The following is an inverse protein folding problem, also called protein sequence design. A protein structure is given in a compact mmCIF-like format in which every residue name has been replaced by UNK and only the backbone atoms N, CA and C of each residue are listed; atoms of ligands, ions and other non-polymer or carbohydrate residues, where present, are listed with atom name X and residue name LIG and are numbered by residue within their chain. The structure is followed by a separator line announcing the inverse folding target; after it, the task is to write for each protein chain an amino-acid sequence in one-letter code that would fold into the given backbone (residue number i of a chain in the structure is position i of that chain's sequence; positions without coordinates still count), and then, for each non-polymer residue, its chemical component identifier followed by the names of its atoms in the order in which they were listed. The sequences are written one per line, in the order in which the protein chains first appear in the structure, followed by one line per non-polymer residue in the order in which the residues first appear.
data_IF_376166638747
#
_entry.id   IF_376166638747
#
_cell.length_a   1.000
_cell.length_b   1.000
_cell.length_c   1.000
_cell.angle_alpha   90.00
_cell.angle_beta   90.00
_cell.angle_gamma   90.00
#
_symmetry.space_group_name_H-M   'P 1'
#
loop_
_entity.id
_entity.type
_entity.pdbx_description
1 polymer ?
#
# COMPACT_ATOMS: atom_id res chain seq x y z
N UNK A 1 -4.49 45.49 -62.08
CA UNK A 1 -4.55 44.81 -61.51
C UNK A 1 -3.95 44.01 -60.39
N UNK A 2 -5.13 43.44 -59.96
CA UNK A 2 -4.82 42.59 -58.46
C UNK A 2 -3.90 41.37 -58.56
N UNK A 3 -2.89 40.64 -57.81
CA UNK A 3 -2.72 39.89 -57.78
C UNK A 3 -3.08 39.03 -57.28
N UNK A 4 -3.58 37.78 -57.51
CA UNK A 4 -4.60 36.82 -56.60
C UNK A 4 -3.41 35.78 -56.66
N UNK A 5 -2.43 36.30 -55.00
CA UNK A 5 -1.57 35.11 -54.35
C UNK A 5 -2.70 33.86 -54.06
N UNK A 6 -2.84 33.10 -54.52
CA UNK A 6 -3.16 31.89 -54.17
C UNK A 6 -1.45 31.46 -53.73
N UNK A 7 -1.28 31.48 -52.22
CA UNK A 7 -0.57 30.90 -51.58
C UNK A 7 -1.43 29.42 -51.15
N UNK A 8 -1.01 28.39 -51.84
CA UNK A 8 -0.81 27.33 -51.37
C UNK A 8 -0.36 26.86 -50.26
N UNK A 9 -1.23 26.84 -49.36
CA UNK A 9 -1.00 26.44 -48.20
C UNK A 9 -0.88 25.40 -47.54
N UNK A 10 0.49 25.26 -48.12
CA UNK A 10 1.43 23.86 -48.12
C UNK A 10 1.49 23.41 -46.74
N UNK A 11 0.88 23.82 -45.56
CA UNK A 11 1.23 23.79 -44.04
C UNK A 11 0.33 22.48 -43.70
N UNK A 12 -0.10 21.86 -44.13
CA UNK A 12 -1.14 20.51 -43.69
C UNK A 12 -0.15 19.71 -42.11
N UNK A 13 -0.30 20.35 -41.17
CA UNK A 13 0.77 20.19 -40.27
C UNK A 13 -0.39 18.46 -39.97
N UNK A 14 0.83 17.37 -39.44
CA UNK A 14 0.59 15.84 -39.53
C UNK A 14 -0.32 15.96 -38.76
N UNK A 15 -1.35 15.71 -38.75
CA UNK A 15 -2.65 15.09 -37.71
C UNK A 15 -2.38 14.23 -36.82
N UNK A 16 -2.10 15.27 -35.44
CA UNK A 16 -1.64 13.38 -34.21
C UNK A 16 -2.83 12.37 -34.16
N UNK A 17 -2.49 11.24 -34.51
CA UNK A 17 -2.71 9.91 -34.75
C UNK A 17 -3.78 9.97 -33.22
N UNK A 18 -4.93 9.66 -33.14
CA UNK A 18 -5.71 9.46 -32.14
C UNK A 18 -5.14 8.15 -31.00
N UNK A 19 -4.57 7.96 -29.43
CA UNK A 19 -4.06 6.91 -28.93
C UNK A 19 -5.14 5.54 -29.33
N UNK A 20 -4.92 5.13 -29.27
CA UNK A 20 -6.15 3.69 -29.38
C UNK A 20 -5.71 2.77 -27.87
N UNK A 21 -5.91 2.50 -27.06
CA UNK A 21 -5.46 2.14 -26.07
C UNK A 21 -6.22 0.83 -26.46
N UNK A 22 -4.92 0.05 -25.93
CA UNK A 22 -5.36 -1.49 -25.88
C UNK A 22 -5.78 -2.46 -24.89
N UNK A 23 -5.21 -1.81 -23.84
CA UNK A 23 -5.71 -2.69 -22.52
C UNK A 23 -6.77 -1.59 -21.56
N UNK A 24 -7.45 -1.94 -20.84
CA UNK A 24 -8.44 -0.93 -19.71
C UNK A 24 -7.35 -0.54 -19.02
N UNK A 25 -8.14 0.77 -18.01
CA UNK A 25 -6.99 1.29 -17.69
C UNK A 25 -7.09 0.99 -16.19
N UNK A 26 -5.96 0.75 -15.48
CA UNK A 26 -5.39 -0.24 -14.36
C UNK A 26 -6.13 0.96 -13.30
N UNK A 27 -7.27 0.48 -12.49
CA UNK A 27 -7.68 1.40 -10.79
C UNK A 27 -6.36 1.34 -9.99
N UNK A 28 -6.18 2.62 -9.41
CA UNK A 28 -5.44 2.45 -8.51
C UNK A 28 -5.60 2.17 -6.94
N UNK A 29 -4.16 1.81 -6.25
CA UNK A 29 -4.87 0.80 -4.98
C UNK A 29 -5.69 2.04 -4.36
N UNK A 30 -6.45 1.69 -3.34
CA UNK A 30 -7.65 2.75 -2.45
C UNK A 30 -7.07 2.25 -0.72
N UNK A 31 -6.65 2.82 0.08
CA UNK A 31 -6.18 2.64 1.33
C UNK A 31 -7.42 2.19 1.81
N UNK A 32 -7.84 1.00 2.71
CA UNK A 32 -8.87 0.80 3.16
C UNK A 32 -9.03 1.40 4.99
N UNK A 33 -9.86 2.08 4.83
CA UNK A 33 -9.83 2.77 6.01
C UNK A 33 -10.48 2.12 7.66
N UNK A 34 -10.03 1.30 8.37
CA UNK A 34 -10.59 0.67 9.33
C UNK A 34 -10.46 1.66 10.34
N UNK A 35 -12.12 1.94 11.31
CA UNK A 35 -11.96 3.03 11.85
C UNK A 35 -12.00 2.57 13.20
N UNK A 36 -10.73 2.86 14.04
CA UNK A 36 -10.63 2.40 15.22
C UNK A 36 -9.80 1.41 15.94
N UNK A 37 -8.99 1.17 14.27
CA UNK A 37 -7.69 -0.12 14.20
C UNK A 37 -6.80 -0.34 15.73
N UNK A 38 -6.40 0.99 16.34
CA UNK A 38 -5.80 1.11 17.39
C UNK A 38 -6.03 0.01 18.41
N UNK A 39 -7.78 0.19 19.06
CA UNK A 39 -8.28 -0.46 20.68
C UNK A 39 -8.22 -2.05 19.65
N UNK A 40 -7.93 -2.58 18.49
CA UNK A 40 -8.02 -4.08 18.22
C UNK A 40 -6.68 -4.69 19.10
N UNK A 41 -5.21 -3.99 19.21
CA UNK A 41 -4.42 -4.31 19.71
C UNK A 41 -4.20 -4.67 20.90
N UNK A 42 -5.23 -4.14 21.83
CA UNK A 42 -5.17 -4.37 23.59
C UNK A 42 -6.34 -4.62 24.29
N UNK A 43 -6.31 -5.68 24.77
CA UNK A 43 -7.48 -6.38 25.98
C UNK A 43 -7.38 -5.72 27.21
N UNK A 44 -8.47 -5.27 27.76
CA UNK A 44 -8.08 -4.81 28.90
C UNK A 44 -9.43 -6.21 29.78
N UNK A 45 -8.78 -6.44 31.20
CA UNK A 45 -9.45 -7.53 32.09
C UNK A 45 -10.14 -6.73 33.17
N UNK A 46 -10.87 -6.94 33.45
CA UNK A 46 -11.98 -6.53 34.88
C UNK A 46 -11.48 -6.07 35.87
N UNK A 47 -9.92 -6.53 36.24
CA UNK A 47 -9.45 -5.98 36.99
C UNK A 47 -8.48 -4.88 36.31
N UNK A 48 -8.49 -4.42 35.21
CA UNK A 48 -7.95 -3.28 35.02
C UNK A 48 -6.62 -3.21 34.71
N UNK A 49 -5.97 -4.96 33.86
CA UNK A 49 -4.99 -5.25 33.48
C UNK A 49 -4.81 -4.92 32.19
N UNK A 50 -4.14 -4.35 31.59
CA UNK A 50 -3.72 -4.46 29.79
C UNK A 50 -2.84 -5.00 29.51
N UNK A 51 -3.39 -6.19 28.28
CA UNK A 51 -3.20 -7.29 27.35
C UNK A 51 -2.18 -6.69 26.39
N UNK A 52 -1.35 -6.77 25.74
CA UNK A 52 -0.93 -6.50 24.49
C UNK A 52 -1.16 -7.80 23.39
N UNK A 53 -2.01 -7.61 22.38
CA UNK A 53 -2.07 -8.46 21.85
C UNK A 53 -1.58 -9.04 20.57
N UNK A 54 -0.57 -8.33 20.22
CA UNK A 54 0.48 -8.15 19.43
C UNK A 54 1.93 -7.51 19.17
N UNK A 55 2.78 -8.41 18.94
CA UNK A 55 4.31 -8.28 19.26
C UNK A 55 4.59 -6.83 18.61
N UNK A 56 5.49 -6.08 20.04
CA UNK A 56 6.54 -5.05 19.72
C UNK A 56 7.81 -5.30 18.73
N UNK A 57 7.78 -4.26 17.88
CA UNK A 57 9.42 -4.01 16.80
C UNK A 57 9.99 -3.96 17.94
N UNK A 58 11.25 -4.90 17.60
CA UNK A 58 12.21 -4.21 18.43
C UNK A 58 13.84 -3.43 17.74
N UNK A 59 13.43 -3.43 16.53
CA UNK A 59 14.29 -1.82 16.09
C UNK A 59 14.47 -0.92 17.12
N UNK A 60 15.75 -0.48 17.54
CA UNK A 60 15.85 0.88 18.53
C UNK A 60 15.01 1.85 17.13
N UNK A 61 14.77 2.28 16.40
CA UNK A 61 14.16 3.05 15.21
C UNK A 61 12.51 2.77 15.61
N UNK A 62 12.04 1.93 16.03
CA UNK A 62 10.47 1.63 16.22
C UNK A 62 10.28 0.97 17.76
N UNK A 63 10.56 1.86 18.79
CA UNK A 63 10.21 1.51 20.07
C UNK A 63 9.01 0.89 20.26
N UNK A 64 8.70 1.01 21.82
CA UNK A 64 7.43 0.54 22.85
C UNK A 64 6.13 1.35 22.31
N UNK A 65 5.21 0.78 21.17
CA UNK A 65 4.01 1.26 20.87
C UNK A 65 3.62 0.92 19.55
N UNK A 66 4.55 0.56 18.71
CA UNK A 66 4.70 0.57 17.15
C UNK A 66 4.78 -1.58 16.99
N UNK A 67 3.52 -1.92 16.86
CA UNK A 67 3.05 -3.79 16.15
C UNK A 67 3.39 -4.07 15.39
N UNK A 68 3.96 -4.95 15.34
CA UNK A 68 4.15 -5.73 13.62
C UNK A 68 2.94 -6.27 13.53
N UNK A 69 2.43 -6.02 12.40
CA UNK A 69 1.42 -6.83 11.81
C UNK A 69 1.39 -8.28 11.55
N UNK A 70 0.59 -9.33 12.07
CA UNK A 70 0.53 -10.84 11.71
C UNK A 70 0.21 -10.72 10.61
N UNK A 71 0.88 -11.48 9.79
CA UNK A 71 0.48 -12.34 8.39
C UNK A 71 0.83 -13.56 8.82
N UNK A 72 -0.25 -14.30 7.84
CA UNK A 72 0.24 -15.92 8.20
C UNK A 72 1.62 -16.84 8.46
N UNK A 73 2.15 -16.22 7.62
CA UNK A 73 3.80 -16.65 7.15
C UNK A 73 4.70 -15.75 8.06
N UNK A 74 4.44 -14.56 8.21
CA UNK A 74 5.29 -13.67 8.81
C UNK A 74 5.11 -12.87 9.94
N UNK A 75 5.74 -11.90 10.71
CA UNK A 75 5.20 -10.75 11.06
C UNK A 75 6.06 -9.69 10.93
N UNK A 76 5.47 -8.54 10.50
CA UNK A 76 5.47 -7.51 9.21
C UNK A 76 5.94 -5.91 10.28
N UNK A 77 7.01 -5.41 10.09
CA UNK A 77 7.51 -4.09 10.70
C UNK A 77 6.41 -3.19 9.26
N UNK A 78 5.72 -2.41 10.02
CA UNK A 78 5.05 -1.21 8.76
C UNK A 78 6.14 0.06 8.56
N UNK A 79 7.07 0.30 9.95
CA UNK A 79 8.14 1.62 9.94
C UNK A 79 9.10 1.26 9.13
N UNK A 80 9.27 0.35 10.04
CA UNK A 80 10.76 0.04 9.46
C UNK A 80 11.42 -1.16 8.24
N UNK A 81 9.84 -1.93 7.89
CA UNK A 81 10.12 -2.68 7.30
C UNK A 81 10.62 -4.41 7.74
N UNK A 82 10.80 -4.53 8.65
CA UNK A 82 11.82 -5.97 9.45
C UNK A 82 10.86 -7.00 9.23
N UNK A 83 11.07 -7.68 8.68
CA UNK A 83 10.56 -9.74 8.79
C UNK A 83 10.67 -10.51 9.51
N UNK A 84 9.79 -10.81 10.07
CA UNK A 84 10.25 -12.22 10.61
C UNK A 84 9.21 -12.98 10.52
N UNK A 85 9.70 -14.37 9.63
CA UNK A 85 9.23 -15.56 9.54
C UNK A 85 9.15 -16.64 10.47
N UNK A 86 7.97 -17.11 10.53
CA UNK A 86 7.45 -18.41 11.89
C UNK A 86 8.62 -19.60 11.26
N UNK A 87 9.68 -19.99 12.17
CA UNK A 87 9.96 -21.60 12.12
C UNK A 87 8.78 -22.07 12.06
N UNK A 88 9.08 -22.99 11.14
CA UNK A 88 8.23 -23.98 10.71
C UNK A 88 8.59 -24.84 11.83
N UNK A 89 7.65 -24.74 13.47
CA UNK A 89 7.83 -25.99 14.66
C UNK A 89 6.73 -26.51 14.46
N UNK A 90 6.57 -27.56 13.82
CA UNK A 90 6.49 -29.22 13.43
C UNK A 90 5.35 -29.21 14.06
N UNK A 91 4.38 -29.49 14.12
CA UNK A 91 2.56 -29.73 14.52
C UNK A 91 2.83 -30.96 15.67
N UNK A 92 3.83 -30.56 16.48
CA UNK A 92 3.81 -31.66 17.86
C UNK A 92 3.35 -30.75 19.11
N UNK A 93 2.20 -30.26 19.53
CA UNK A 93 1.35 -30.26 20.59
C UNK A 93 0.20 -30.19 20.76
N UNK A 94 -0.44 -30.67 19.81
CA UNK A 94 -1.95 -30.69 20.27
C UNK A 94 -2.45 -31.84 21.46
#
# INVERSE_FOLDING_TARGET
STLHLVLRLRGGGKKRKKKNYTTPKKIKHKHKKVKLAVLKYYRVDDNGKIHRLRRECQAEECGAGIFMASHFDRYYCGKCGLTYVYAEKDEKNK
#
